data_IF_338133049262
#
_entry.id   IF_338133049262
#
_cell.length_a   1.000
_cell.length_b   1.000
_cell.length_c   1.000
_cell.angle_alpha   90.00
_cell.angle_beta   90.00
_cell.angle_gamma   90.00
#
_symmetry.space_group_name_H-M   'P 1'
#
loop_
_entity.id
_entity.type
_entity.pdbx_description
1 polymer ?
#
# COMPACT_ATOMS: atom_id res chain seq x y z
N UNK A 1 -5.34 21.37 15.76
CA UNK A 1 -4.38 21.31 14.55
C UNK A 1 -3.92 20.08 14.05
N UNK A 2 -3.35 18.98 14.69
CA UNK A 2 -3.25 17.79 14.02
C UNK A 2 -4.36 17.23 13.13
N UNK A 3 -5.68 16.97 13.54
CA UNK A 3 -6.89 16.26 12.70
C UNK A 3 -6.99 17.22 11.75
N UNK A 4 -6.33 18.69 11.85
CA UNK A 4 -7.12 19.34 10.51
C UNK A 4 -6.26 18.79 9.19
N UNK A 5 -4.60 18.55 9.50
CA UNK A 5 -4.12 17.75 8.82
C UNK A 5 -4.44 16.60 7.91
N UNK A 6 -4.62 15.81 8.94
CA UNK A 6 -5.43 14.62 8.12
C UNK A 6 -6.68 14.59 7.24
N UNK A 7 -7.75 15.58 7.75
CA UNK A 7 -8.81 15.45 6.80
C UNK A 7 -8.31 16.88 5.85
N UNK A 8 -7.51 17.44 5.71
CA UNK A 8 -7.17 18.10 4.43
C UNK A 8 -6.26 17.09 3.45
N UNK A 9 -5.23 15.90 4.28
CA UNK A 9 -5.17 14.82 3.13
C UNK A 9 -6.13 14.37 2.48
N UNK A 10 -7.26 13.88 3.10
CA UNK A 10 -8.50 13.19 3.04
C UNK A 10 -9.27 13.86 1.93
N UNK A 11 -9.44 14.87 2.62
CA UNK A 11 -10.55 15.97 1.03
C UNK A 11 -9.42 16.03 0.05
N UNK A 12 -8.03 16.16 0.04
CA UNK A 12 -7.35 16.44 -1.34
C UNK A 12 -7.31 14.86 -1.83
N UNK A 13 -7.29 14.24 -1.24
CA UNK A 13 -7.11 12.40 -2.00
C UNK A 13 -8.95 12.34 -2.80
N UNK A 14 -9.55 12.45 -2.00
CA UNK A 14 -10.86 12.59 -2.68
C UNK A 14 -11.12 13.97 -4.05
N UNK A 15 -10.92 14.60 -3.35
CA UNK A 15 -11.13 15.73 -4.91
C UNK A 15 -10.18 15.53 -5.93
N UNK A 16 -9.11 15.04 -5.47
CA UNK A 16 -8.03 14.71 -6.98
C UNK A 16 -8.66 13.54 -7.58
N UNK A 17 -8.96 12.20 -6.56
CA UNK A 17 -9.58 10.87 -7.06
C UNK A 17 -10.45 11.71 -8.10
N UNK A 18 -11.56 12.00 -7.99
CA UNK A 18 -13.03 12.66 -8.35
C UNK A 18 -12.50 13.71 -9.56
N UNK A 19 -11.75 14.66 -9.76
CA UNK A 19 -10.88 15.49 -10.82
C UNK A 19 -10.58 14.37 -11.82
N UNK A 20 -9.41 13.47 -11.09
CA UNK A 20 -8.63 12.73 -11.96
C UNK A 20 -9.77 11.64 -13.08
N UNK A 21 -11.03 10.69 -12.61
CA UNK A 21 -11.74 9.93 -12.93
C UNK A 21 -12.54 10.95 -13.99
N UNK A 22 -13.00 11.72 -13.55
CA UNK A 22 -13.97 12.93 -14.14
C UNK A 22 -13.09 13.26 -15.78
N UNK A 23 -11.80 13.99 -15.11
CA UNK A 23 -10.79 14.47 -16.13
C UNK A 23 -10.45 13.62 -17.62
N UNK A 24 -10.32 12.34 -17.39
CA UNK A 24 -10.54 11.07 -17.80
C UNK A 24 -10.91 11.05 -18.95
N UNK A 25 -12.38 10.75 -18.14
CA UNK A 25 -13.79 10.49 -18.84
C UNK A 25 -14.62 11.73 -19.90
N UNK A 26 -13.86 12.69 -19.39
CA UNK A 26 -13.90 13.74 -20.41
C UNK A 26 -13.08 14.55 -20.84
N UNK A 27 -12.21 13.75 -21.33
CA UNK A 27 -10.83 14.11 -21.85
C UNK A 27 -10.20 15.62 -21.71
N UNK A 28 -10.43 15.94 -20.85
CA UNK A 28 -9.69 17.45 -20.17
C UNK A 28 -8.43 17.07 -19.35
N UNK A 29 -7.44 17.36 -20.34
CA UNK A 29 -6.04 17.18 -19.41
C UNK A 29 -5.91 18.35 -18.38
N UNK A 30 -6.28 19.60 -18.64
CA UNK A 30 -5.96 21.01 -17.55
C UNK A 30 -6.51 20.38 -16.34
N UNK A 31 -7.67 19.70 -16.50
CA UNK A 31 -8.54 18.56 -14.79
C UNK A 31 -7.45 17.87 -14.67
N UNK A 32 -6.84 16.67 -15.33
CA UNK A 32 -6.42 15.77 -14.75
C UNK A 32 -4.77 16.20 -14.42
N UNK A 33 -4.21 17.23 -14.97
CA UNK A 33 -2.94 17.90 -13.88
C UNK A 33 -3.35 19.00 -13.19
N UNK A 34 -4.38 19.56 -12.53
CA UNK A 34 -4.94 19.99 -11.19
C UNK A 34 -5.31 18.79 -10.91
N UNK A 35 -5.72 17.70 -10.68
CA UNK A 35 -6.28 16.49 -9.76
C UNK A 35 -4.87 16.32 -9.38
N UNK A 36 -3.64 15.96 -10.14
CA UNK A 36 -2.43 15.53 -9.63
C UNK A 36 -2.18 16.27 -9.19
N UNK A 37 -1.73 18.29 -8.67
CA UNK A 37 -1.32 18.12 -7.87
C UNK A 37 -1.93 18.45 -6.12
N UNK A 38 -3.22 18.51 -6.98
CA UNK A 38 -3.88 18.42 -5.37
C UNK A 38 -3.58 17.18 -4.68
N UNK A 39 -3.35 15.83 -5.79
CA UNK A 39 -2.97 14.80 -4.69
C UNK A 39 -1.51 14.62 -3.89
N UNK A 40 -0.34 15.73 -4.77
CA UNK A 40 0.58 15.89 -4.28
C UNK A 40 0.74 16.59 -2.68
N UNK A 41 -0.30 17.86 -3.26
CA UNK A 41 -0.63 18.68 -2.23
C UNK A 41 -0.97 17.47 -0.89
N UNK A 42 -1.81 16.77 -0.72
CA UNK A 42 -2.98 15.68 -0.36
C UNK A 42 -1.78 15.08 0.51
N UNK A 43 -0.57 14.41 -0.12
CA UNK A 43 0.59 13.90 -0.13
C UNK A 43 1.48 14.55 0.91
N UNK A 44 1.84 15.95 0.91
CA UNK A 44 2.24 16.34 1.38
C UNK A 44 1.65 16.67 2.94
N UNK A 45 0.49 16.90 3.13
CA UNK A 45 -0.59 17.46 4.12
C UNK A 45 -0.50 15.84 4.65
N UNK A 46 -0.39 14.67 4.51
CA UNK A 46 -0.39 13.23 4.85
C UNK A 46 1.19 13.02 5.38
N UNK A 47 2.13 13.38 4.75
CA UNK A 47 3.56 13.59 5.28
C UNK A 47 3.71 14.05 6.92
N UNK A 48 3.05 15.60 6.72
CA UNK A 48 3.09 16.51 7.80
C UNK A 48 2.61 16.10 8.80
N UNK A 49 1.45 15.37 8.89
CA UNK A 49 0.64 14.82 9.64
C UNK A 49 1.51 13.40 10.50
N UNK A 50 1.68 12.64 9.70
CA UNK A 50 2.75 11.59 9.61
C UNK A 50 3.88 11.97 10.99
N UNK A 51 4.62 13.18 10.73
CA UNK A 51 5.99 13.67 11.17
C UNK A 51 5.31 13.98 12.18
N UNK A 52 4.42 14.73 12.28
CA UNK A 52 4.27 15.71 13.66
C UNK A 52 3.65 14.88 14.62
N UNK A 53 2.75 13.69 14.36
CA UNK A 53 2.04 12.62 14.98
C UNK A 53 3.25 11.89 15.75
N UNK A 54 4.35 11.29 14.79
CA UNK A 54 5.53 11.00 15.03
C UNK A 54 6.37 11.72 16.40
N UNK A 55 6.35 13.09 16.37
CA UNK A 55 6.90 14.12 17.24
C UNK A 55 6.57 13.74 18.55
N UNK A 56 4.74 13.95 18.34
CA UNK A 56 3.92 14.00 19.76
C UNK A 56 3.73 12.84 20.24
N UNK A 57 3.47 11.63 19.78
CA UNK A 57 4.25 10.12 20.37
C UNK A 57 5.15 10.07 20.97
N UNK A 58 6.61 10.91 20.60
CA UNK A 58 7.78 10.42 20.24
C UNK A 58 8.12 8.85 20.03
N UNK A 59 7.42 8.78 19.00
CA UNK A 59 7.67 7.28 18.32
C UNK A 59 7.10 7.41 16.87
N UNK A 60 8.06 6.26 16.02
CA UNK A 60 7.24 5.70 14.54
C UNK A 60 5.68 5.77 15.15
N UNK A 61 5.16 6.39 14.35
CA UNK A 61 3.53 6.47 13.77
C UNK A 61 2.41 5.47 13.48
N UNK A 62 3.47 4.38 13.80
CA UNK A 62 2.63 2.68 13.20
C UNK A 62 2.47 1.47 14.35
N UNK A 63 1.81 2.13 15.44
CA UNK A 63 1.51 1.24 16.41
C UNK A 63 0.27 0.72 16.42
N UNK A 64 -0.73 0.99 15.67
CA UNK A 64 -2.51 1.12 16.08
C UNK A 64 -3.04 0.39 14.50
N UNK A 65 -3.98 0.61 13.92
CA UNK A 65 -5.04 0.05 12.32
C UNK A 65 -4.48 1.75 11.76
N UNK A 66 -5.23 2.75 12.64
CA UNK A 66 -4.81 4.14 11.88
C UNK A 66 -3.48 4.62 11.39
N UNK A 67 -2.86 4.58 12.51
CA UNK A 67 -1.17 5.03 12.06
C UNK A 67 -0.85 3.85 10.98
N UNK A 68 -1.12 2.94 10.96
CA UNK A 68 -0.71 1.96 9.55
C UNK A 68 -1.35 2.26 8.60
N UNK A 69 -2.48 2.59 8.69
CA UNK A 69 -3.32 2.61 7.74
C UNK A 69 -3.19 4.31 6.62
N UNK A 70 -2.75 4.90 8.03
CA UNK A 70 -2.34 6.28 7.04
C UNK A 70 -1.05 5.98 6.79
N UNK A 71 -0.50 5.49 7.17
CA UNK A 71 1.19 5.07 6.50
C UNK A 71 1.21 4.40 5.57
N UNK A 72 0.12 3.29 5.29
CA UNK A 72 0.00 2.72 3.81
C UNK A 72 -0.64 3.54 3.44
N UNK A 73 -1.47 4.55 3.17
CA UNK A 73 -2.06 5.20 2.11
C UNK A 73 -1.05 6.20 1.29
N UNK A 74 -0.11 6.73 2.62
CA UNK A 74 0.89 7.79 2.11
C UNK A 74 1.84 6.75 1.08
N UNK A 75 2.44 5.71 2.21
CA UNK A 75 3.07 4.69 1.02
C UNK A 75 2.63 4.61 -0.35
N UNK A 76 1.41 4.38 -0.62
CA UNK A 76 1.09 4.29 -1.96
C UNK A 76 1.07 5.32 -2.81
N UNK A 77 0.52 6.80 -2.43
CA UNK A 77 0.85 8.34 -2.57
C UNK A 77 2.47 8.67 -2.84
N UNK A 78 3.41 8.49 -2.02
CA UNK A 78 5.03 7.99 -2.07
C UNK A 78 5.50 7.68 -3.72
N UNK A 79 4.80 6.24 -3.45
CA UNK A 79 4.80 5.50 -4.69
C UNK A 79 4.90 5.37 -6.40
N UNK A 80 3.44 6.21 -6.29
CA UNK A 80 3.19 6.88 -7.29
C UNK A 80 3.79 7.95 -7.80
N UNK A 81 3.70 9.06 -6.76
CA UNK A 81 4.79 10.06 -7.04
C UNK A 81 6.17 9.66 -7.93
N UNK A 82 7.02 9.12 -6.83
CA UNK A 82 8.21 7.90 -7.43
C UNK A 82 8.29 7.45 -8.78
N UNK A 83 7.23 6.94 -8.95
CA UNK A 83 6.85 6.23 -9.97
C UNK A 83 6.40 7.23 -11.21
N UNK A 84 5.87 8.37 -11.28
CA UNK A 84 5.43 9.37 -11.98
C UNK A 84 6.63 10.46 -12.63
N UNK A 85 7.73 10.66 -11.41
CA UNK A 85 8.52 11.25 -11.71
C UNK A 85 9.68 10.61 -12.87
N UNK A 86 9.68 9.14 -12.47
CA UNK A 86 10.88 8.40 -13.05
C UNK A 86 10.06 7.99 -14.36
N UNK A 87 8.64 7.70 -14.61
CA UNK A 87 8.41 6.64 -15.58
C UNK A 87 7.31 7.40 -16.49
N UNK A 88 6.68 8.46 -16.00
CA UNK A 88 5.75 9.60 -16.45
C UNK A 88 4.38 8.21 -16.48
N UNK A 89 4.24 7.39 -15.44
CA UNK A 89 3.00 6.63 -15.11
C UNK A 89 1.78 7.38 -15.27
N UNK A 90 1.44 7.97 -15.98
CA UNK A 90 0.33 8.76 -15.44
C UNK A 90 -0.94 8.14 -15.78
N UNK A 91 -1.31 7.16 -16.12
CA UNK A 91 -2.09 6.25 -16.64
C UNK A 91 -2.46 4.90 -15.01
N UNK A 92 -1.56 5.03 -14.11
CA UNK A 92 -1.65 4.81 -12.88
C UNK A 92 -2.28 5.59 -11.72
N UNK A 93 -2.71 7.09 -12.63
CA UNK A 93 -3.61 7.64 -11.81
C UNK A 93 -4.79 7.17 -11.49
N UNK A 94 -5.18 7.32 -12.34
CA UNK A 94 -7.09 6.63 -12.22
C UNK A 94 -7.53 5.95 -11.35
N UNK A 95 -6.11 4.77 -11.43
CA UNK A 95 -6.46 3.87 -10.12
C UNK A 95 -6.13 3.72 -9.03
N UNK A 96 -4.92 4.40 -9.12
CA UNK A 96 -3.78 4.35 -7.68
C UNK A 96 -4.09 5.30 -6.69
N UNK A 97 -4.78 6.13 -7.43
CA UNK A 97 -5.70 7.64 -6.24
C UNK A 97 -6.87 7.25 -5.75
N UNK A 98 -7.97 6.71 -6.02
CA UNK A 98 -8.70 5.95 -5.34
C UNK A 98 -8.04 5.04 -4.02
N UNK A 99 -7.47 4.23 -4.80
CA UNK A 99 -7.00 3.54 -3.83
C UNK A 99 -6.16 3.89 -2.41
N UNK A 100 -5.56 5.49 -2.94
CA UNK A 100 -4.44 5.79 -1.34
C UNK A 100 -5.95 6.62 -0.80
N UNK A 101 -7.20 7.16 -1.36
CA UNK A 101 -8.13 7.53 -0.58
C UNK A 101 -9.02 6.44 0.09
N UNK A 102 -9.38 5.78 -0.75
CA UNK A 102 -9.89 4.32 0.15
C UNK A 102 -8.91 4.26 1.19
N UNK A 103 -8.04 3.64 1.37
CA UNK A 103 -6.88 3.35 2.45
C UNK A 103 -7.16 4.64 3.76
N UNK A 104 -6.85 5.61 3.19
CA UNK A 104 -7.20 7.18 4.13
C UNK A 104 -8.55 7.02 4.90
N UNK A 105 -9.27 6.30 4.32
CA UNK A 105 -11.01 6.29 4.46
C UNK A 105 -11.41 5.84 5.73
N UNK A 106 -10.75 4.49 5.26
CA UNK A 106 -10.69 3.25 6.15
C UNK A 106 -9.81 3.55 7.94
N UNK A 107 -8.56 4.80 7.40
CA UNK A 107 -8.12 5.20 8.89
C UNK A 107 -8.74 5.98 9.27
N UNK A 108 -10.08 6.49 8.47
CA UNK A 108 -10.44 7.53 9.42
C UNK A 108 -12.01 7.04 10.33
N UNK A 109 -11.84 5.75 9.86
CA UNK A 109 -13.21 5.26 10.60
C UNK A 109 -12.36 4.53 12.08
N UNK A 110 -11.07 4.56 12.06
CA UNK A 110 -10.36 4.00 13.18
C UNK A 110 -9.75 5.01 14.23
N UNK A 111 -9.84 4.69 15.68
CA UNK A 111 -9.86 5.39 16.81
C UNK A 111 -8.38 6.47 16.74
N UNK A 112 -8.37 7.38 16.88
CA UNK A 112 -7.07 8.38 16.38
C UNK A 112 -6.42 8.53 17.84
N UNK A 113 -6.65 7.70 18.59
CA UNK A 113 -6.09 8.57 20.31
C UNK A 113 -4.61 7.96 20.07
N UNK A 114 -3.23 9.10 20.95
CA UNK A 114 -2.38 8.60 20.58
C UNK A 114 -2.61 8.06 22.57
N UNK A 115 -1.72 6.78 22.55
CA UNK A 115 -1.58 6.28 23.46
C UNK A 115 -0.49 5.70 23.65
N UNK A 116 0.05 5.62 24.62
CA UNK A 116 1.45 5.18 24.64
C UNK A 116 1.73 3.86 24.55
N UNK A 117 3.04 3.76 23.93
CA UNK A 117 3.67 2.50 23.52
C UNK A 117 3.84 1.32 24.06
N UNK A 118 2.92 -0.02 24.16
CA UNK A 118 2.97 -1.18 24.95
C UNK A 118 4.43 -1.60 24.85
N UNK A 119 5.37 -2.25 26.39
CA UNK A 119 6.95 -3.02 25.78
C UNK A 119 6.59 -3.22 24.91
N UNK A 120 6.05 -4.23 24.44
CA UNK A 120 5.73 -5.31 23.21
C UNK A 120 6.55 -4.52 22.16
N UNK A 121 5.82 -2.92 21.80
CA UNK A 121 6.29 -2.23 20.58
C UNK A 121 7.29 -1.80 20.53
N UNK A 122 8.13 -1.14 21.48
CA UNK A 122 9.13 -1.03 21.73
C UNK A 122 10.78 -1.14 21.22
N UNK A 123 10.46 -1.78 20.02
CA UNK A 123 11.58 -2.62 19.60
C UNK A 123 12.20 -1.97 18.28
N UNK A 124 13.49 -2.09 17.94
CA UNK A 124 13.61 -1.38 16.51
C UNK A 124 13.18 -2.62 15.32
N UNK A 125 12.85 -4.29 15.80
CA UNK A 125 12.41 -5.23 14.84
C UNK A 125 11.15 -4.24 14.34
N UNK A 126 10.13 -4.30 15.48
CA UNK A 126 8.81 -3.92 15.17
C UNK A 126 8.78 -2.68 14.24
N UNK A 127 9.40 -1.81 14.57
CA UNK A 127 9.69 -0.16 13.46
C UNK A 127 9.92 -1.01 11.91
N UNK A 128 11.10 -1.96 12.17
CA UNK A 128 11.52 -2.36 10.37
C UNK A 128 10.74 -3.06 10.10
N UNK A 129 9.50 -4.08 10.61
CA UNK A 129 8.31 -5.18 10.01
C UNK A 129 7.66 -4.29 9.61
N UNK A 130 7.21 -3.03 10.46
CA UNK A 130 5.75 -2.62 9.90
C UNK A 130 6.34 -1.45 8.91
N UNK A 131 6.89 -0.52 9.10
CA UNK A 131 7.62 0.12 7.69
C UNK A 131 8.38 -0.71 6.43
N UNK A 132 8.40 -1.73 6.49
CA UNK A 132 8.54 -2.87 5.75
C UNK A 132 7.13 -2.85 4.92
N UNK A 133 6.35 -3.49 5.86
CA UNK A 133 5.24 -3.71 5.41
C UNK A 133 4.34 -2.39 4.81
N UNK A 134 3.97 -1.21 4.89
CA UNK A 134 3.70 -0.29 4.51
C UNK A 134 4.41 0.07 2.86
N UNK A 135 5.18 -0.12 2.37
CA UNK A 135 5.98 -0.14 1.02
C UNK A 135 5.83 -1.62 0.52
N UNK A 136 5.96 -2.56 1.29
CA UNK A 136 5.23 -4.08 0.34
C UNK A 136 4.08 -3.92 -0.31
N UNK A 137 2.94 -3.65 0.82
CA UNK A 137 1.83 -3.52 0.59
C UNK A 137 1.59 -2.45 -0.29
N UNK A 138 1.99 -1.33 -0.44
CA UNK A 138 1.77 0.08 -1.27
C UNK A 138 2.18 -0.85 -3.10
N UNK A 139 3.65 -1.53 -2.91
CA UNK A 139 4.17 -2.07 -3.92
C UNK A 139 3.14 -3.65 -4.55
N UNK A 140 2.53 -3.89 -4.16
CA UNK A 140 1.58 -4.71 -4.19
C UNK A 140 -0.03 -3.93 -5.03
N UNK A 141 -0.26 -3.18 -3.89
CA UNK A 141 -1.70 -2.06 -5.16
C UNK A 141 -1.25 -1.86 -5.91
N UNK A 142 -0.05 -1.03 -6.24
CA UNK A 142 0.24 -0.26 -7.46
C UNK A 142 0.83 -1.19 -8.29
N UNK A 143 0.74 -2.68 -8.27
CA UNK A 143 1.01 -3.64 -9.42
C UNK A 143 -0.32 -4.05 -9.77
N UNK A 144 -1.26 -4.27 -8.39
CA UNK A 144 -2.82 -4.20 -9.20
C UNK A 144 -3.28 -3.36 -10.02
N UNK A 145 -3.20 -2.22 -9.69
CA UNK A 145 -3.49 -0.75 -10.45
C UNK A 145 -3.04 -1.07 -11.88
N UNK A 146 -1.80 -1.27 -12.00
CA UNK A 146 -1.09 -1.49 -13.27
C UNK A 146 -1.95 -3.30 -14.20
N UNK A 147 -1.70 -3.78 -13.63
CA UNK A 147 -2.50 -5.29 -14.34
C UNK A 147 -3.60 -4.81 -14.39
N UNK A 148 -4.99 -3.93 -13.23
CA UNK A 148 -6.41 -3.46 -14.29
C UNK A 148 -6.20 -2.96 -15.09
N UNK A 149 -5.36 -1.65 -15.23
CA UNK A 149 -4.90 -0.97 -16.40
C UNK A 149 -4.36 -1.83 -17.34
N UNK A 150 -3.77 -2.59 -17.35
CA UNK A 150 -3.14 -3.75 -18.65
C UNK A 150 -4.57 -4.15 -19.25
N UNK A 151 -5.66 -4.95 -18.29
CA UNK A 151 -6.70 -5.67 -18.86
C UNK A 151 -7.91 -4.47 -19.53
N UNK A 152 -7.94 -3.41 -18.87
CA UNK A 152 -8.61 -2.10 -19.71
C UNK A 152 -8.83 -2.06 -20.89
N UNK A 153 -7.13 -1.93 -21.13
CA UNK A 153 -6.41 -1.58 -22.03
C UNK A 153 -5.75 -2.42 -23.50
N UNK A 154 -6.24 -3.65 -22.72
CA UNK A 154 -5.49 -4.99 -23.69
C UNK A 154 -5.74 -4.57 -25.58
N UNK A 155 -6.95 -3.95 -26.26
CA UNK A 155 -7.57 -3.72 -27.32
C UNK A 155 -7.02 -2.31 -27.82
N UNK A 156 -6.47 -1.77 -26.81
CA UNK A 156 -6.26 -0.11 -26.90
C UNK A 156 -4.63 -0.01 -27.37
N UNK A 157 -4.05 -0.30 -26.43
CA UNK A 157 -2.55 -0.01 -26.48
C UNK A 157 -1.69 -0.62 -27.39
N UNK A 158 -0.59 0.04 -28.15
CA UNK A 158 0.38 -0.71 -28.36
C UNK A 158 1.18 -1.82 -27.37
N UNK A 159 1.35 -2.83 -28.62
CA UNK A 159 2.23 -4.22 -27.66
C UNK A 159 2.82 -3.65 -26.85
N UNK A 160 4.09 -3.01 -26.95
CA UNK A 160 5.15 -2.21 -26.90
C UNK A 160 4.67 -1.77 -25.15
N UNK A 161 3.64 -0.78 -25.03
CA UNK A 161 3.71 0.27 -24.02
C UNK A 161 2.57 -0.60 -23.07
N UNK A 162 2.11 -2.24 -23.81
CA UNK A 162 0.99 -3.60 -22.73
C UNK A 162 2.47 -3.92 -22.46
N UNK A 163 3.67 -4.53 -23.10
CA UNK A 163 4.67 -5.25 -22.38
C UNK A 163 6.00 -4.34 -21.34
N UNK A 164 5.86 -2.70 -21.96
CA UNK A 164 6.60 -2.00 -20.14
C UNK A 164 5.65 -1.38 -19.43
N UNK A 165 4.43 -2.21 -19.62
CA UNK A 165 2.96 -2.00 -18.00
C UNK A 165 3.67 -3.37 -17.14
N UNK A 166 3.44 -4.39 -18.09
CA UNK A 166 3.79 -5.90 -17.82
C UNK A 166 4.58 -5.72 -17.14
N UNK A 167 5.90 -4.91 -17.31
CA UNK A 167 6.98 -5.11 -16.80
C UNK A 167 7.04 -4.69 -15.62
N UNK A 168 6.81 -3.03 -15.66
CA UNK A 168 6.47 -2.23 -14.35
C UNK A 168 5.79 -3.43 -13.13
N UNK A 169 4.46 -3.71 -13.56
CA UNK A 169 4.08 -4.70 -12.41
C UNK A 169 5.32 -5.50 -11.67
N UNK A 170 5.52 -6.37 -12.60
CA UNK A 170 6.43 -7.26 -12.19
C UNK A 170 7.64 -6.54 -11.21
N UNK A 171 8.32 -5.75 -11.50
CA UNK A 171 9.09 -4.92 -10.95
C UNK A 171 8.68 -4.72 -9.53
N UNK A 172 7.27 -4.14 -9.43
CA UNK A 172 6.58 -3.38 -8.09
C UNK A 172 6.65 -5.13 -7.49
N UNK A 173 6.12 -5.86 -7.39
CA UNK A 173 6.30 -7.42 -7.25
C UNK A 173 7.05 -7.78 -6.77
N UNK A 174 8.00 -7.69 -7.41
CA UNK A 174 9.59 -7.93 -7.22
C UNK A 174 9.76 -7.02 -5.69
N UNK A 175 9.79 -5.63 -6.12
CA UNK A 175 10.17 -4.86 -4.99
C UNK A 175 9.22 -5.40 -3.77
N UNK A 176 8.00 -5.51 -3.65
CA UNK A 176 6.90 -5.82 -2.81
C UNK A 176 7.41 -7.20 -1.74
N UNK A 177 7.89 -8.36 -3.01
CA UNK A 177 7.61 -9.30 -2.30
C UNK A 177 9.28 -9.59 -1.83
N UNK A 178 10.37 -8.56 -2.12
CA UNK A 178 11.77 -8.58 -0.90
C UNK A 178 11.11 -7.67 0.29
N UNK A 179 10.60 -6.52 0.19
CA UNK A 179 10.03 -5.88 1.40
C UNK A 179 9.34 -7.27 2.42
N UNK A 180 8.03 -7.80 1.46
CA UNK A 180 7.44 -9.07 2.45
C UNK A 180 8.15 -9.88 2.75
N UNK A 181 9.21 -10.60 2.73
CA UNK A 181 10.21 -11.40 2.87
C UNK A 181 11.25 -10.20 4.22
N UNK A 182 11.57 -9.02 4.28
CA UNK A 182 12.49 -8.32 5.41
C UNK A 182 10.77 -8.42 6.38
N UNK A 183 9.38 -8.09 5.92
CA UNK A 183 8.09 -8.07 7.19
C UNK A 183 8.45 -8.92 8.16
N UNK A 184 8.70 -10.29 7.11
CA UNK A 184 8.39 -11.89 7.84
C UNK A 184 9.42 -12.07 8.88
N UNK A 185 10.18 -11.81 8.45
CA UNK A 185 12.12 -12.03 9.20
C UNK A 185 12.01 -11.06 10.30
N UNK A 186 11.77 -9.66 10.37
CA UNK A 186 11.50 -9.08 11.29
C UNK A 186 11.07 -8.93 12.12
N UNK A 187 9.57 -9.41 11.67
CA UNK A 187 8.29 -9.34 12.34
C UNK A 187 8.48 -10.81 13.26
N UNK A 188 9.28 -12.04 13.36
CA UNK A 188 9.79 -13.55 13.34
C UNK A 188 10.69 -13.22 14.46
N UNK A 189 11.55 -11.93 14.43
CA UNK A 189 12.66 -11.46 15.55
C UNK A 189 11.81 -10.91 16.70
N UNK A 190 11.16 -10.00 16.18
CA UNK A 190 10.07 -8.90 17.15
C UNK A 190 9.16 -10.25 18.05
N UNK A 191 8.33 -11.35 17.24
CA UNK A 191 7.51 -12.07 18.25
C UNK A 191 8.64 -12.62 18.70
N UNK A 192 9.86 -13.00 19.22
CA UNK A 192 10.63 -13.85 19.89
C UNK A 192 10.92 -12.72 21.11
N UNK A 193 11.40 -11.53 20.44
CA UNK A 193 11.37 -10.54 21.90
C UNK A 193 10.19 -10.22 22.80
N UNK A 194 8.92 -10.23 21.55
CA UNK A 194 7.50 -9.73 22.37
C UNK A 194 6.51 -10.51 23.31
N UNK A 195 7.23 -12.18 22.79
CA UNK A 195 6.48 -13.52 23.51
C UNK A 195 7.20 -14.46 23.43
N UNK A 196 8.18 -14.83 23.60
CA UNK A 196 9.62 -15.58 23.01
C UNK A 196 8.86 -16.92 22.68
N UNK A 197 8.81 -16.59 21.43
CA UNK A 197 8.20 -17.52 20.12
C UNK A 197 8.63 -16.67 18.68
N UNK A 198 9.28 -17.11 17.86
CA UNK A 198 9.67 -16.76 16.31
C UNK A 198 8.51 -16.45 15.62
N UNK A 199 7.57 -17.75 15.70
CA UNK A 199 6.31 -18.32 15.26
C UNK A 199 5.00 -18.72 15.87
N UNK A 200 4.11 -18.34 15.66
CA UNK A 200 3.03 -18.89 16.68
C UNK A 200 1.73 -19.29 15.98
N UNK A 201 2.05 -19.05 14.42
CA UNK A 201 0.42 -19.38 13.66
C UNK A 201 -0.16 -18.51 13.77
N UNK A 202 -0.39 -16.86 14.19
CA UNK A 202 -0.94 -16.61 14.59
C UNK A 202 -1.52 -15.74 13.65
N UNK A 203 -3.08 -15.73 13.06
CA UNK A 203 -3.60 -15.18 11.27
C UNK A 203 -3.20 -14.35 11.05
N UNK A 204 -2.24 -13.12 11.65
CA UNK A 204 -1.36 -12.41 10.82
C UNK A 204 -0.55 -13.20 10.19
N UNK A 205 0.46 -13.80 11.24
CA UNK A 205 1.70 -14.59 10.34
C UNK A 205 1.74 -15.70 9.15
N UNK A 206 0.15 -16.11 9.67
CA UNK A 206 -0.36 -17.49 8.66
C UNK A 206 -0.34 -16.31 7.07
N UNK A 207 -1.80 -14.99 7.40
CA UNK A 207 -1.64 -14.75 5.94
C UNK A 207 -0.54 -13.85 5.51
N UNK A 208 0.51 -13.59 6.11
CA UNK A 208 1.19 -12.43 5.51
C UNK A 208 2.18 -13.98 4.93
N UNK A 209 2.34 -15.17 5.62
CA UNK A 209 3.05 -16.06 4.88
C UNK A 209 2.31 -16.44 3.44
N UNK A 210 1.04 -16.75 3.64
CA UNK A 210 -0.02 -16.96 2.39
C UNK A 210 -0.19 -15.79 0.87
N UNK A 211 0.17 -14.85 1.65
CA UNK A 211 0.60 -13.57 0.61
C UNK A 211 1.73 -13.64 -0.18
N UNK A 212 2.80 -14.37 0.74
CA UNK A 212 4.23 -14.53 0.51
C UNK A 212 4.40 -15.26 -0.57
N UNK A 213 3.51 -16.82 -0.15
CA UNK A 213 3.79 -17.81 -1.08
C UNK A 213 2.93 -17.51 -2.38
N UNK A 214 1.66 -16.40 -2.47
CA UNK A 214 0.98 -16.24 -3.50
C UNK A 214 1.89 -15.29 -4.40
N UNK A 215 2.67 -14.11 -3.85
CA UNK A 215 3.82 -13.61 -4.82
C UNK A 215 5.11 -14.41 -5.20
N UNK A 216 5.57 -15.54 -4.61
CA UNK A 216 6.75 -16.28 -4.81
C UNK A 216 5.96 -17.05 -5.97
N UNK A 217 4.78 -17.60 -6.16
CA UNK A 217 4.05 -18.34 -6.99
C UNK A 217 4.22 -17.08 -8.33
N UNK A 218 4.05 -15.76 -8.33
CA UNK A 218 3.45 -15.06 -9.23
C UNK A 218 5.12 -15.21 -10.03
N UNK A 219 6.52 -14.83 -8.97
CA UNK A 219 7.33 -14.39 -9.32
C UNK A 219 8.40 -15.92 -10.17
N UNK A 220 7.88 -17.04 -9.41
CA UNK A 220 8.40 -18.04 -10.06
C UNK A 220 7.65 -18.27 -11.48
N UNK A 221 6.17 -18.31 -11.90
CA UNK A 221 5.43 -18.38 -12.88
C UNK A 221 6.21 -17.20 -14.23
N UNK A 222 6.88 -15.94 -13.80
CA UNK A 222 7.10 -15.33 -14.47
C UNK A 222 8.57 -15.53 -14.89
N UNK A 223 9.47 -15.99 -14.08
CA UNK A 223 10.83 -16.04 -14.47
C UNK A 223 10.98 -17.59 -14.98
N UNK A 224 10.32 -19.06 -14.49
CA UNK A 224 10.50 -20.12 -14.88
C UNK A 224 9.69 -20.40 -16.07
N UNK A 225 8.28 -20.27 -15.99
CA UNK A 225 7.20 -20.24 -17.03
C UNK A 225 7.35 -19.36 -18.34
N UNK A 226 8.01 -18.10 -17.98
CA UNK A 226 8.18 -17.01 -19.10
C UNK A 226 6.50 -16.48 -19.10
N UNK A 227 5.97 -16.85 -18.72
CA UNK A 227 4.72 -16.30 -18.68
C UNK A 227 4.15 -14.70 -18.73
N UNK A 228 3.65 -13.68 -19.30
CA UNK A 228 3.76 -12.45 -19.16
C UNK A 228 2.12 -12.20 -19.71
N UNK A 229 1.78 -10.73 -19.83
CA UNK A 229 0.26 -9.97 -19.99
C UNK A 229 -0.65 -10.45 -19.25
N UNK A 230 -1.83 -10.99 -20.20
CA UNK A 230 -3.23 -10.95 -19.44
C UNK A 230 -3.17 -11.88 -18.56
N UNK A 231 -2.20 -13.15 -18.12
CA UNK A 231 -2.18 -14.08 -16.95
C UNK A 231 -1.41 -13.24 -15.76
N UNK A 232 -0.81 -12.69 -16.04
CA UNK A 232 0.36 -11.78 -15.14
C UNK A 232 -0.96 -11.13 -14.40
N UNK A 233 -1.60 -9.74 -15.77
CA UNK A 233 -2.00 -8.60 -15.17
C UNK A 233 -3.35 -9.53 -14.31
N UNK A 234 -4.06 -10.18 -14.55
CA UNK A 234 -4.89 -11.14 -13.68
C UNK A 234 -4.50 -11.58 -12.25
N UNK A 235 -3.44 -12.07 -12.64
CA UNK A 235 -2.72 -12.50 -11.42
C UNK A 235 -2.57 -11.62 -9.75
N UNK A 236 -2.16 -10.48 -10.75
CA UNK A 236 -1.52 -9.19 -9.39
C UNK A 236 -3.09 -8.80 -9.13
N UNK A 237 -4.01 -8.33 -9.68
CA UNK A 237 -5.22 -8.02 -9.86
C UNK A 237 -6.07 -8.24 -8.52
N UNK A 238 -6.49 -10.15 -9.01
CA UNK A 238 -6.40 -11.09 -7.63
C UNK A 238 -5.67 -11.00 -6.80
N UNK A 239 -4.75 -11.06 -6.67
CA UNK A 239 -3.71 -10.56 -5.15
C UNK A 239 -4.16 -9.44 -4.61
N UNK A 240 -4.38 -8.80 -4.80
CA UNK A 240 -4.84 -7.22 -4.27
C UNK A 240 -6.04 -7.56 -2.93
N UNK A 241 -6.75 -7.64 -3.14
CA UNK A 241 -7.74 -8.77 -1.82
C UNK A 241 -7.15 -9.56 -1.28
N UNK A 242 -6.30 -10.50 -1.15
CA UNK A 242 -5.22 -10.94 -0.28
C UNK A 242 -4.59 -10.21 0.71
N UNK A 243 -3.90 -9.03 0.00
CA UNK A 243 -2.70 -7.69 0.58
C UNK A 243 -4.39 -7.18 1.60
N UNK A 244 -4.98 -6.51 1.11
CA UNK A 244 -6.23 -5.62 1.77
C UNK A 244 -6.78 -6.65 3.17
N UNK A 245 -7.50 -8.13 2.87
CA UNK A 245 -7.64 -8.98 3.66
C UNK A 245 -6.49 -9.00 5.03
N UNK A 246 -5.28 -9.83 4.39
CA UNK A 246 -4.10 -9.59 5.64
C UNK A 246 -3.74 -8.65 6.05
N UNK A 247 -4.25 -7.10 5.61
CA UNK A 247 -4.44 -5.76 6.77
C UNK A 247 -5.59 -5.53 7.28
N UNK A 248 -6.96 -5.42 6.67
CA UNK A 248 -8.42 -5.28 7.49
C UNK A 248 -8.61 -6.51 7.49
N UNK A 249 -8.82 -7.61 6.82
CA UNK A 249 -9.78 -8.77 7.41
C UNK A 249 -9.20 -9.73 8.33
N UNK A 250 -8.03 -9.56 8.44
CA UNK A 250 -7.40 -10.43 10.31
C UNK A 250 -7.61 -9.65 10.93
N UNK A 251 -7.45 -8.07 10.93
CA UNK A 251 -7.61 -7.49 12.18
C UNK A 251 -9.07 -7.37 12.63
N UNK A 252 -9.93 -7.41 12.05
CA UNK A 252 -11.64 -7.44 12.16
C UNK A 252 -12.27 -8.90 11.98
N UNK A 253 -11.84 -9.50 11.46
CA UNK A 253 -12.31 -10.50 11.24
C UNK A 253 -12.14 -11.95 12.64
N UNK A 254 -10.58 -11.75 12.77
CA UNK A 254 -9.78 -13.31 13.08
C UNK A 254 -9.07 -12.50 14.09
N UNK A 255 -9.11 -13.16 16.38
CA UNK A 255 -8.16 -12.36 16.65
C UNK A 255 -7.04 -13.51 16.87
N UNK A 256 -5.84 -12.66 17.55
CA UNK A 256 -5.01 -13.18 17.65
C UNK A 256 -3.60 -12.36 18.47
N UNK A 257 -2.81 -12.69 18.67
CA UNK A 257 -1.53 -12.18 19.38
C UNK A 257 -1.32 -10.49 18.94
N UNK A 258 -1.89 -10.15 17.87
CA UNK A 258 -1.66 -8.88 16.62
C UNK A 258 -2.56 -7.92 17.21
N UNK A 259 -4.03 -8.41 17.67
CA UNK A 259 -5.08 -7.73 17.56
C UNK A 259 -5.06 -6.43 18.91
N UNK A 260 -4.02 -5.30 18.51
CA UNK A 260 -4.02 -4.73 19.14
C UNK A 260 -5.04 -3.33 18.66
N UNK A 261 -5.96 -3.56 19.31
CA UNK A 261 -7.73 -2.37 19.31
C UNK A 261 -7.98 -2.10 20.54
#
# INVERSE_FOLDING_TARGET
MLNGLFFAALILYFIATVLELGGMVFKKEKVTRLAWWLFVAGALCNTVYLVARGIIAQRLPLSNQFEFATAFAWGVAVMLIGLQVKSRAEWMRAAAMPMAFLILSYAALQPREITELMPALKSAWFGLHIGSAVFSYAAFVLAGCGGLRWLLQEKKLPKAQLAQLDYLCYRLVALGFLLLTVVILAGAIWAEQAWSAFWTWDPKETWALITWILYAIYLHLRMRKKLSGKVMAWFVVIAVPVVLFTFVGVNTLLPGLHSYG
#
